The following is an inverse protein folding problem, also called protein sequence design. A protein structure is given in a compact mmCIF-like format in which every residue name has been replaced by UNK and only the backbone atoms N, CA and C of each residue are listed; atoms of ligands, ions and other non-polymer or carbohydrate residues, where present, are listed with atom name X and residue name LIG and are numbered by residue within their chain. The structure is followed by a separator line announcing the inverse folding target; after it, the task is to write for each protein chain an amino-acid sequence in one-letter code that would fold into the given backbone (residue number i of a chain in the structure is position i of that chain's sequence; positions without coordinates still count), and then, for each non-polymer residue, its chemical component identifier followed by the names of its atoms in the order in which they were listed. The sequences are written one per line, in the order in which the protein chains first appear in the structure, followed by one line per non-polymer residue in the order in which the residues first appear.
data_IF_305677359108
#
_entry.id   IF_305677359108
#
_cell.length_a   1.000
_cell.length_b   1.000
_cell.length_c   1.000
_cell.angle_alpha   90.00
_cell.angle_beta   90.00
_cell.angle_gamma   90.00
#
_symmetry.space_group_name_H-M   'P 1'
#
loop_
_entity.id
_entity.type
_entity.pdbx_description
1 polymer ?
#
# COMPACT_ATOMS: atom_id res chain seq x y z
N UNK A 1 -39.05 -14.51 4.77
CA UNK A 1 -39.12 -13.29 4.34
C UNK A 1 -39.35 -12.89 3.10
N UNK A 2 -40.46 -11.62 3.37
CA UNK A 2 -40.97 -10.91 1.96
C UNK A 2 -39.25 -9.84 1.55
N UNK A 3 -39.53 -9.05 0.44
CA UNK A 3 -38.71 -8.25 0.42
C UNK A 3 -38.64 -6.95 0.90
N UNK A 4 -40.06 -6.78 1.29
CA UNK A 4 -40.50 -5.68 2.26
C UNK A 4 -40.00 -5.43 3.72
N UNK A 5 -39.78 -6.88 3.94
CA UNK A 5 -39.34 -7.24 5.49
C UNK A 5 -38.06 -7.27 5.51
N UNK A 6 -37.36 -7.32 4.84
CA UNK A 6 -35.79 -7.25 4.81
C UNK A 6 -35.33 -5.56 4.64
N UNK A 7 -36.19 -5.05 3.96
CA UNK A 7 -35.51 -3.53 3.78
C UNK A 7 -36.42 -3.30 5.07
N UNK A 8 -37.41 -3.36 5.75
CA UNK A 8 -38.00 -2.44 6.99
C UNK A 8 -36.35 -2.87 7.65
N UNK A 9 -36.08 -4.43 8.08
CA UNK A 9 -35.04 -4.76 9.12
C UNK A 9 -33.75 -3.79 8.37
N UNK A 10 -33.14 -3.94 7.27
CA UNK A 10 -32.51 -3.23 6.64
C UNK A 10 -32.54 -1.19 7.40
N UNK A 11 -33.23 -1.00 6.83
CA UNK A 11 -33.29 0.37 7.46
C UNK A 11 -33.14 0.39 9.16
N UNK A 12 -33.94 -0.37 10.08
CA UNK A 12 -33.96 -0.46 10.95
C UNK A 12 -32.49 -0.58 11.86
N UNK A 13 -31.37 -1.56 10.90
CA UNK A 13 -29.98 -1.56 11.71
C UNK A 13 -29.17 -0.71 10.84
N UNK A 14 -29.56 0.13 9.76
CA UNK A 14 -29.01 1.02 9.29
C UNK A 14 -29.01 2.47 10.56
N UNK A 15 -30.24 2.51 11.17
CA UNK A 15 -30.69 3.80 12.32
C UNK A 15 -30.34 3.44 13.29
N UNK A 16 -29.44 2.19 13.82
CA UNK A 16 -29.14 1.81 14.94
C UNK A 16 -27.41 1.97 14.61
N UNK A 17 -27.04 1.49 13.42
CA UNK A 17 -25.58 1.27 13.29
C UNK A 17 -25.51 2.33 11.63
N UNK A 18 -25.37 3.70 11.95
CA UNK A 18 -24.91 4.26 10.32
C UNK A 18 -23.92 4.03 9.49
N UNK A 19 -22.31 3.56 10.21
CA UNK A 19 -21.71 3.02 9.83
C UNK A 19 -21.79 1.65 8.94
N UNK A 20 -23.04 1.59 8.37
CA UNK A 20 -23.79 0.22 7.82
C UNK A 20 -24.08 0.95 6.22
N UNK A 21 -24.12 2.27 6.48
CA UNK A 21 -24.06 2.78 4.73
C UNK A 21 -23.06 2.95 4.24
N UNK A 22 -21.83 3.00 4.66
CA UNK A 22 -20.81 2.68 3.90
C UNK A 22 -20.31 1.22 2.94
N UNK A 23 -20.83 -0.04 3.77
CA UNK A 23 -21.21 -0.91 3.07
C UNK A 23 -22.16 -0.82 2.22
N UNK A 24 -23.25 -0.49 2.18
CA UNK A 24 -24.52 -0.26 0.69
C UNK A 24 -24.04 0.54 0.15
N UNK A 25 -23.36 1.53 -0.06
CA UNK A 25 -23.17 2.58 -0.66
C UNK A 25 -21.67 2.19 -0.93
N UNK A 26 -21.36 1.84 -2.53
CA UNK A 26 -20.36 1.22 -2.68
C UNK A 26 -19.16 2.87 -3.03
N UNK A 27 -18.89 3.55 -2.59
CA UNK A 27 -18.04 4.96 -2.26
C UNK A 27 -17.15 4.89 -3.41
N UNK A 28 -16.47 3.71 -3.32
CA UNK A 28 -15.68 3.57 -4.52
C UNK A 28 -16.29 3.87 -6.41
N UNK A 29 -17.66 3.51 -6.37
CA UNK A 29 -18.30 3.86 -7.51
C UNK A 29 -18.37 5.23 -7.45
N UNK A 30 -18.70 6.00 -6.74
CA UNK A 30 -18.94 7.38 -6.64
C UNK A 30 -16.93 8.03 -6.72
N UNK A 31 -16.22 7.71 -6.18
CA UNK A 31 -15.18 7.73 -6.34
C UNK A 31 -14.59 7.46 -7.57
N UNK A 32 -14.34 6.50 -8.37
CA UNK A 32 -14.38 6.33 -9.71
C UNK A 32 -15.04 7.60 -10.87
N UNK A 33 -16.43 8.18 -10.42
CA UNK A 33 -17.62 8.94 -11.51
C UNK A 33 -16.35 10.25 -10.92
N UNK A 34 -15.99 10.76 -9.96
CA UNK A 34 -15.16 11.71 -9.70
C UNK A 34 -14.06 11.80 -10.36
N UNK A 35 -13.40 10.84 -9.91
CA UNK A 35 -12.12 10.47 -10.71
C UNK A 35 -12.16 10.58 -11.93
N UNK A 36 -13.23 9.68 -12.57
CA UNK A 36 -13.35 9.83 -14.28
C UNK A 36 -13.64 11.50 -14.59
N UNK A 37 -13.87 12.37 -13.72
CA UNK A 37 -14.13 13.99 -14.50
C UNK A 37 -12.74 14.49 -14.42
N UNK A 38 -12.13 14.36 -13.47
CA UNK A 38 -10.30 14.88 -13.31
C UNK A 38 -9.82 13.56 -14.20
N UNK A 39 -9.58 12.56 -14.52
CA UNK A 39 -8.58 11.69 -15.39
C UNK A 39 -9.18 10.91 -16.19
N UNK A 40 -10.16 11.87 -17.34
CA UNK A 40 -11.03 10.85 -18.10
C UNK A 40 -10.27 10.04 -18.96
N UNK A 41 -8.64 9.77 -19.25
CA UNK A 41 -7.97 8.79 -19.84
C UNK A 41 -7.09 7.70 -19.16
N UNK A 42 -7.31 7.70 -18.21
CA UNK A 42 -7.15 6.82 -16.83
C UNK A 42 -8.46 5.84 -16.71
N UNK A 43 -8.27 4.49 -16.89
CA UNK A 43 -9.24 3.46 -16.54
C UNK A 43 -8.55 2.84 -14.93
N UNK A 44 -7.15 2.96 -14.90
CA UNK A 44 -6.41 2.22 -14.09
C UNK A 44 -4.94 2.51 -14.76
N UNK A 45 -3.67 2.26 -13.86
CA UNK A 45 -2.51 2.39 -14.05
C UNK A 45 -2.22 1.32 -15.12
N UNK A 46 -1.12 1.10 -16.16
CA UNK A 46 -0.59 -0.04 -17.06
C UNK A 46 -0.13 -0.47 -15.96
N UNK A 47 -0.54 -2.29 -16.28
CA UNK A 47 -0.45 -3.44 -15.51
C UNK A 47 1.18 -3.67 -16.14
N UNK A 48 2.29 -3.95 -14.87
CA UNK A 48 3.61 -4.88 -15.38
C UNK A 48 3.12 -6.06 -14.78
N UNK A 49 3.21 -7.34 -15.24
CA UNK A 49 3.84 -8.43 -14.78
C UNK A 49 4.86 -8.62 -13.78
N UNK A 50 4.62 -9.44 -12.82
CA UNK A 50 5.82 -9.42 -11.85
C UNK A 50 7.03 -9.97 -12.39
N UNK A 51 6.73 -10.94 -13.41
CA UNK A 51 7.81 -11.10 -14.42
C UNK A 51 8.94 -10.10 -15.22
N UNK A 52 8.28 -9.08 -15.67
CA UNK A 52 8.78 -8.09 -16.03
C UNK A 52 9.27 -7.63 -15.45
N UNK A 53 8.64 -7.01 -14.15
CA UNK A 53 9.25 -6.10 -12.92
C UNK A 53 10.51 -7.25 -12.21
N UNK A 54 10.85 -8.25 -12.14
CA UNK A 54 12.02 -9.08 -11.93
C UNK A 54 12.95 -8.92 -12.78
N UNK A 55 12.78 -8.68 -14.08
CA UNK A 55 13.25 -9.37 -15.10
C UNK A 55 13.64 -10.62 -15.63
N UNK A 56 12.45 -11.70 -15.31
CA UNK A 56 12.51 -12.91 -15.68
C UNK A 56 11.92 -13.33 -14.69
N UNK A 57 12.15 -14.80 -14.60
CA UNK A 57 10.96 -15.45 -13.67
C UNK A 57 10.66 -15.09 -12.23
N UNK A 58 9.41 -14.43 -12.08
CA UNK A 58 9.35 -14.42 -10.63
C UNK A 58 9.60 -15.20 -9.81
N UNK A 59 10.40 -15.06 -8.67
CA UNK A 59 10.10 -16.08 -7.52
C UNK A 59 10.81 -14.98 -6.52
N UNK A 60 10.16 -15.53 -5.22
CA UNK A 60 10.35 -14.72 -3.82
C UNK A 60 10.32 -15.42 -2.99
N UNK A 61 10.98 -15.84 -1.88
CA UNK A 61 10.31 -16.41 -0.41
C UNK A 61 10.01 -15.33 0.54
N UNK A 62 9.19 -15.70 0.82
CA UNK A 62 8.20 -14.49 1.75
C UNK A 62 8.76 -15.02 3.45
N UNK A 63 9.54 -14.99 3.73
CA UNK A 63 9.80 -15.56 5.42
C UNK A 63 8.63 -14.91 6.47
N UNK A 64 8.06 -14.11 6.55
CA UNK A 64 6.87 -13.87 7.69
C UNK A 64 5.72 -13.60 6.75
N UNK A 65 5.01 -14.03 7.29
CA UNK A 65 3.48 -13.08 6.42
C UNK A 65 2.24 -13.59 7.92
N UNK A 66 1.69 -12.95 8.21
CA UNK A 66 0.59 -13.59 9.35
C UNK A 66 -0.65 -13.65 8.28
N UNK A 67 -1.02 -13.37 7.41
CA UNK A 67 -2.35 -13.81 6.67
C UNK A 67 -3.78 -12.87 7.54
N UNK A 68 -3.25 -12.09 7.95
CA UNK A 68 -4.44 -11.00 8.11
C UNK A 68 -5.54 -10.43 7.50
N UNK A 69 -5.14 -10.53 6.63
CA UNK A 69 -5.88 -9.85 5.37
C UNK A 69 -5.43 -8.12 5.30
N UNK A 70 -4.06 -8.12 5.87
CA UNK A 70 -3.43 -6.99 5.31
C UNK A 70 -2.99 -6.86 4.10
N UNK A 71 -1.89 -7.22 3.57
CA UNK A 71 -0.52 -7.47 2.96
C UNK A 71 -1.07 -8.70 2.06
N UNK A 72 -1.14 -8.65 0.73
CA UNK A 72 -0.69 -10.10 -0.17
C UNK A 72 0.14 -10.54 0.10
N UNK A 73 0.71 -12.24 -0.29
CA UNK A 73 1.86 -12.60 -0.10
C UNK A 73 2.62 -12.10 -1.23
N UNK A 74 2.14 -11.52 -2.81
CA UNK A 74 2.59 -11.22 -3.60
C UNK A 74 2.71 -9.34 -3.40
N UNK A 75 2.27 -8.97 -2.71
CA UNK A 75 3.08 -7.66 -2.18
C UNK A 75 4.46 -7.97 -1.36
N UNK A 76 4.17 -8.44 -0.80
CA UNK A 76 5.44 -8.83 0.11
C UNK A 76 6.73 -9.04 -0.78
N UNK A 77 5.95 -10.33 -1.43
CA UNK A 77 7.27 -10.47 -2.64
C UNK A 77 7.46 -9.64 -3.90
N UNK A 78 6.76 -8.50 -4.06
CA UNK A 78 6.78 -7.50 -4.96
C UNK A 78 8.31 -6.49 -4.12
N UNK A 79 7.71 -5.66 -3.06
CA UNK A 79 8.66 -5.36 -1.97
C UNK A 79 10.42 -5.69 -1.60
N UNK A 80 10.37 -7.48 -1.68
CA UNK A 80 11.36 -7.62 -1.34
C UNK A 80 12.16 -8.01 -2.99
N UNK A 81 11.73 -8.22 -3.98
CA UNK A 81 12.28 -7.83 -4.97
C UNK A 81 12.58 -6.56 -5.65
N UNK A 82 11.72 -5.66 -5.09
CA UNK A 82 12.04 -4.52 -5.05
C UNK A 82 13.36 -3.91 -4.22
N UNK A 83 13.46 -4.45 -3.47
CA UNK A 83 14.58 -4.58 -2.51
C UNK A 83 16.22 -4.96 -3.17
N UNK A 84 15.98 -5.91 -4.11
CA UNK A 84 17.52 -6.74 -4.63
C UNK A 84 18.22 -5.35 -4.92
N UNK A 85 19.43 -5.64 -4.43
CA UNK A 85 20.36 -4.82 -5.10
C UNK A 85 19.98 -3.48 -4.79
N UNK A 86 19.11 -2.76 -4.00
CA UNK A 86 19.19 -1.65 -3.34
C UNK A 86 19.77 -1.41 -2.07
N UNK A 87 20.33 -0.19 -1.32
CA UNK A 87 21.52 0.04 0.09
C UNK A 87 20.25 0.35 0.57
N UNK A 88 18.92 0.97 0.70
CA UNK A 88 17.90 2.27 1.62
C UNK A 88 16.82 1.25 1.61
N UNK A 89 15.82 2.14 2.47
CA UNK A 89 14.36 1.50 2.44
C UNK A 89 13.83 2.39 3.52
N UNK A 90 12.56 2.69 2.92
CA UNK A 90 11.86 3.97 3.89
C UNK A 90 10.55 3.42 4.01
N UNK A 91 9.43 3.09 4.98
CA UNK A 91 8.24 2.97 5.01
C UNK A 91 7.12 4.35 5.80
N UNK A 92 5.94 4.15 5.39
CA UNK A 92 5.17 5.07 6.32
C UNK A 92 4.47 3.95 6.54
N UNK A 93 3.88 3.90 7.76
CA UNK A 93 2.90 2.71 8.29
C UNK A 93 3.77 1.53 8.73
N UNK A 94 3.58 1.33 9.74
CA UNK A 94 4.80 -0.15 10.33
C UNK A 94 4.01 -1.65 10.78
N UNK A 95 2.49 -0.95 10.81
CA UNK A 95 1.81 -1.83 11.27
C UNK A 95 2.51 -3.15 12.50
N UNK A 96 2.38 -4.09 11.53
CA UNK A 96 3.24 -5.53 12.75
C UNK A 96 4.69 -5.66 11.97
N UNK A 97 5.28 -4.94 11.10
CA UNK A 97 6.18 -4.80 10.64
C UNK A 97 6.21 -5.87 9.83
N UNK A 98 5.62 -6.60 8.94
CA UNK A 98 6.00 -7.82 7.58
C UNK A 98 6.68 -7.41 7.11
N UNK A 99 6.12 -6.34 6.17
CA UNK A 99 6.59 -4.94 5.20
C UNK A 99 8.54 -4.99 5.33
N UNK A 100 8.68 -4.75 6.20
CA UNK A 100 9.95 -4.00 6.57
C UNK A 100 10.58 -5.16 7.13
N UNK A 101 9.95 -6.06 7.65
CA UNK A 101 10.98 -7.29 8.15
C UNK A 101 11.30 -8.54 6.63
N UNK A 102 10.49 -8.23 5.73
CA UNK A 102 10.63 -9.34 4.57
C UNK A 102 11.74 -8.82 3.64
N UNK A 103 11.75 -7.17 3.94
CA UNK A 103 12.96 -6.38 2.94
C UNK A 103 14.21 -6.50 3.50
N UNK A 104 14.49 -5.79 4.89
CA UNK A 104 15.33 -5.92 5.47
C UNK A 104 16.15 -7.46 5.53
N UNK A 105 15.70 -8.54 4.53
CA UNK A 105 16.53 -9.40 4.09
C UNK A 105 17.69 -9.23 3.27
N UNK A 106 17.01 -8.13 2.32
CA UNK A 106 17.54 -7.66 1.25
C UNK A 106 18.58 -6.21 1.42
N UNK A 107 18.18 -5.68 2.56
CA UNK A 107 18.55 -4.19 2.45
C UNK A 107 18.70 -4.31 4.34
N UNK A 108 19.84 -3.89 4.40
CA UNK A 108 20.43 -3.42 5.59
C UNK A 108 19.97 -2.16 6.64
N UNK A 109 19.94 -1.06 5.54
CA UNK A 109 19.37 0.13 6.23
C UNK A 109 17.33 0.16 5.86
N UNK A 110 16.97 -0.05 6.59
CA UNK A 110 15.63 -0.04 7.08
C UNK A 110 15.20 0.95 7.61
N UNK A 111 14.24 1.97 7.52
CA UNK A 111 13.89 3.13 8.17
C UNK A 111 12.35 2.75 8.35
N UNK A 112 11.70 3.04 9.67
CA UNK A 112 10.23 2.52 9.29
C UNK A 112 9.98 4.09 10.14
N UNK A 113 8.58 4.87 9.38
CA UNK A 113 7.73 6.22 10.51
C UNK A 113 6.14 5.12 10.59
N UNK A 114 6.31 5.83 11.91
CA UNK A 114 4.96 5.33 12.36
C UNK A 114 4.31 6.53 13.77
N UNK A 115 2.56 6.10 13.41
CA UNK A 115 2.62 7.60 14.54
C UNK A 115 2.84 6.70 16.26
N UNK A 116 3.28 7.48 17.20
CA UNK A 116 3.96 6.85 18.42
C UNK A 116 2.12 6.25 19.18
N UNK A 117 2.96 5.34 20.01
CA UNK A 117 1.55 4.76 21.17
C UNK A 117 0.92 6.01 21.83
N UNK A 118 1.70 6.82 22.11
CA UNK A 118 0.92 8.09 22.72
C UNK A 118 0.01 8.98 21.70
N UNK A 119 0.44 9.56 20.51
CA UNK A 119 -0.80 9.62 19.39
C UNK A 119 -1.87 8.81 19.33
N UNK A 120 -1.65 7.43 18.99
CA UNK A 120 -2.61 6.64 18.92
C UNK A 120 -3.22 6.64 19.90
N UNK A 121 -2.96 6.63 21.49
CA UNK A 121 -3.84 6.57 22.42
C UNK A 121 -5.06 7.88 22.65
N UNK A 122 -3.92 8.81 22.07
CA UNK A 122 -4.92 10.60 21.85
C UNK A 122 -5.59 10.33 21.22
N UNK A 123 -5.54 9.82 19.98
CA UNK A 123 -6.80 9.15 18.94
C UNK A 123 -7.77 8.11 19.56
N UNK A 124 -8.02 8.06 20.19
CA UNK A 124 -8.97 7.04 21.13
C UNK A 124 -8.69 5.45 20.89
N UNK A 125 -7.20 5.19 19.95
CA UNK A 125 -7.41 4.03 19.58
C UNK A 125 -7.13 3.07 20.76
N UNK A 126 -7.23 1.43 20.67
CA UNK A 126 -7.23 1.08 21.72
C UNK A 126 -5.80 0.65 21.85
N UNK A 127 -5.08 0.49 22.84
CA UNK A 127 -3.69 0.42 23.58
C UNK A 127 -3.38 -1.11 23.19
N UNK A 128 -4.22 -1.72 22.77
CA UNK A 128 -3.70 -3.28 22.80
C UNK A 128 -3.05 -3.26 21.11
N UNK A 129 -4.05 -2.54 20.08
CA UNK A 129 -3.56 -1.84 19.18
C UNK A 129 -2.50 -1.40 19.01
N UNK A 130 -2.17 -0.49 19.38
CA UNK A 130 -1.04 0.38 19.47
C UNK A 130 0.20 -0.31 19.68
N UNK A 131 0.35 -1.17 20.97
CA UNK A 131 1.89 -1.95 20.70
C UNK A 131 1.88 -3.40 19.75
N UNK A 132 0.91 -3.59 19.23
CA UNK A 132 0.82 -4.59 18.10
C UNK A 132 2.20 -3.94 16.69
N UNK A 133 2.17 -2.27 16.40
CA UNK A 133 2.78 -1.83 15.40
C UNK A 133 4.07 -1.85 15.94
N UNK A 134 4.52 -2.55 14.76
CA UNK A 134 5.87 -3.29 14.80
C UNK A 134 6.38 -3.85 15.81
N UNK A 135 5.64 -5.11 16.00
CA UNK A 135 6.02 -6.35 17.08
C UNK A 135 7.30 -7.29 16.59
N UNK A 136 7.14 -7.51 15.17
CA UNK A 136 7.80 -8.01 14.01
C UNK A 136 9.05 -7.69 14.09
N UNK A 137 9.33 -6.71 14.50
CA UNK A 137 10.62 -5.78 13.04
C UNK A 137 11.41 -4.87 14.26
N UNK A 138 11.02 -4.46 15.66
CA UNK A 138 11.79 -4.29 16.57
C UNK A 138 12.55 -4.40 16.67
N UNK A 139 12.84 -5.79 16.89
CA UNK A 139 14.15 -6.57 17.46
C UNK A 139 14.76 -7.00 16.14
N UNK A 140 14.72 -6.53 14.77
CA UNK A 140 15.94 -6.50 13.93
C UNK A 140 16.62 -5.29 13.80
N UNK A 141 18.13 -5.22 14.19
CA UNK A 141 18.81 -3.94 14.27
C UNK A 141 19.18 -3.17 13.01
N UNK A 142 19.02 -4.02 12.34
CA UNK A 142 18.77 -3.32 10.45
C UNK A 142 17.32 -2.10 10.53
N UNK A 143 16.43 -2.25 11.26
CA UNK A 143 15.19 -1.52 11.13
C UNK A 143 15.23 -0.42 12.02
N UNK A 144 15.22 0.91 11.48
CA UNK A 144 14.89 2.18 11.83
C UNK A 144 13.69 1.94 12.49
N UNK A 145 13.22 2.22 13.88
CA UNK A 145 11.56 2.78 13.99
C UNK A 145 11.72 4.25 14.10
N UNK A 146 10.67 4.92 13.52
CA UNK A 146 10.79 6.38 13.96
C UNK A 146 9.36 6.72 14.25
N UNK A 147 9.04 7.68 15.15
CA UNK A 147 7.92 7.59 15.75
C UNK A 147 7.32 9.02 15.45
N UNK A 148 6.11 9.33 14.50
CA UNK A 148 5.56 10.79 14.65
C UNK A 148 4.51 10.83 13.70
N UNK A 149 3.69 11.60 13.55
CA UNK A 149 2.44 11.84 12.52
C UNK A 149 3.36 12.87 11.35
N UNK A 150 2.63 12.15 10.18
CA UNK A 150 3.19 12.49 9.34
C UNK A 150 2.92 14.04 8.51
N UNK A 151 1.76 14.05 9.18
CA UNK A 151 1.00 15.93 8.90
C UNK A 151 2.17 16.50 9.36
N UNK A 152 2.93 16.34 10.06
CA UNK A 152 3.62 17.54 11.36
C UNK A 152 5.20 16.90 10.95
N UNK A 153 5.23 15.52 10.94
CA UNK A 153 7.24 15.05 10.79
C UNK A 153 7.65 16.12 10.02
N UNK A 154 9.04 15.94 10.56
CA UNK A 154 10.47 17.13 9.65
C UNK A 154 10.71 15.64 9.06
N UNK A 155 10.21 15.86 7.81
CA UNK A 155 11.19 14.81 6.59
C UNK A 155 12.38 15.15 5.67
N UNK A 156 12.56 16.58 5.87
CA UNK A 156 13.46 16.90 5.66
C UNK A 156 15.13 17.10 6.66
N UNK A 157 14.29 16.93 7.97
CA UNK A 157 15.56 16.51 9.49
C UNK A 157 16.11 15.52 8.60
N UNK A 158 15.28 14.39 7.95
CA UNK A 158 15.93 13.20 7.98
C UNK A 158 16.98 12.98 6.88
N UNK A 159 17.73 14.67 6.51
CA UNK A 159 18.52 14.65 5.41
C UNK A 159 19.16 13.64 4.73
N UNK A 160 18.36 12.33 4.26
CA UNK A 160 18.61 11.16 3.86
C UNK A 160 17.72 11.27 2.09
N UNK A 161 18.14 10.19 1.40
CA UNK A 161 17.49 9.99 0.62
C UNK A 161 17.03 8.59 0.08
N UNK A 162 16.24 7.48 -0.55
CA UNK A 162 16.22 6.37 -0.18
C UNK A 162 15.99 5.51 -2.22
N UNK A 163 16.34 4.19 -1.60
CA UNK A 163 16.27 3.78 -2.89
C UNK A 163 15.21 2.95 -3.22
N UNK A 164 14.13 2.59 -2.22
CA UNK A 164 13.03 1.77 -2.26
C UNK A 164 12.02 2.36 -0.91
N UNK A 165 11.06 3.10 -1.49
CA UNK A 165 10.02 3.44 -0.25
C UNK A 165 8.78 3.23 -0.06
N UNK A 166 8.29 2.50 0.35
CA UNK A 166 6.53 1.70 0.90
C UNK A 166 6.03 2.98 1.76
N UNK A 167 4.49 3.44 1.03
CA UNK A 167 3.51 4.06 1.13
C UNK A 167 2.66 3.34 1.86
N UNK A 168 2.08 3.23 2.74
CA UNK A 168 1.20 2.06 3.61
C UNK A 168 0.62 2.46 4.98
N UNK A 169 0.33 3.91 4.99
CA UNK A 169 0.10 4.31 6.15
C UNK A 169 -1.76 4.43 6.04
N UNK A 170 -2.24 5.59 6.04
CA UNK A 170 -3.83 6.14 6.44
C UNK A 170 -4.01 6.29 4.44
N UNK A 171 -4.63 5.52 4.34
CA UNK A 171 -5.54 5.42 2.73
C UNK A 171 -6.60 6.50 2.21
N UNK A 172 -6.84 7.57 3.58
CA UNK A 172 -7.60 8.16 2.60
C UNK A 172 -6.64 9.12 1.35
N UNK A 173 -7.64 9.57 0.82
CA UNK A 173 -7.46 10.83 -0.18
C UNK A 173 -6.04 11.72 0.56
N UNK A 174 -6.73 12.36 1.73
CA UNK A 174 -5.70 13.43 1.92
C UNK A 174 -4.74 12.67 2.15
N UNK A 175 -4.26 11.95 3.51
CA UNK A 175 -3.48 11.14 4.11
C UNK A 175 -2.06 10.76 2.83
N UNK A 176 -2.43 9.80 1.89
CA UNK A 176 -1.92 9.46 0.34
C UNK A 176 -1.16 10.64 -0.16
N UNK A 177 -2.13 11.55 -0.40
CA UNK A 177 -1.77 12.83 -1.27
C UNK A 177 -0.72 13.46 0.02
N UNK A 178 -0.62 13.52 0.22
CA UNK A 178 -0.21 14.05 2.17
C UNK A 178 1.15 13.61 1.75
N UNK A 179 1.55 12.36 2.15
CA UNK A 179 2.52 11.57 1.91
C UNK A 179 3.26 11.68 1.24
N UNK A 180 2.55 11.14 -0.19
CA UNK A 180 3.32 11.36 -1.04
C UNK A 180 4.11 12.58 -1.37
N UNK A 181 3.17 13.50 -1.57
CA UNK A 181 3.96 14.91 -1.33
C UNK A 181 5.05 15.11 -0.70
N UNK A 182 5.42 14.81 0.37
CA UNK A 182 6.75 14.65 1.44
C UNK A 182 7.83 14.02 0.82
N UNK A 183 7.01 12.87 0.79
CA UNK A 183 8.27 11.50 0.16
C UNK A 183 8.96 12.06 -1.09
N UNK A 184 8.14 12.64 -2.50
CA UNK A 184 8.67 12.81 -3.48
C UNK A 184 9.63 14.19 -3.85
N UNK A 185 9.07 15.15 -2.28
CA UNK A 185 9.74 16.81 -2.12
C UNK A 185 11.28 16.14 -1.42
N UNK A 186 11.30 15.20 -0.38
CA UNK A 186 12.16 15.07 0.65
C UNK A 186 13.14 13.90 0.67
N UNK A 187 13.01 12.73 -0.34
CA UNK A 187 13.24 11.55 0.42
C UNK A 187 13.68 10.70 -1.49
N UNK A 188 13.25 11.04 -1.88
CA UNK A 188 13.47 10.54 -3.41
C UNK A 188 14.82 11.30 -4.10
N UNK A 189 15.22 10.27 -4.90
CA UNK A 189 16.51 10.24 -5.85
C UNK A 189 15.94 9.89 -7.45
N UNK A 190 17.06 10.27 -8.19
CA UNK A 190 16.53 9.73 -9.52
C UNK A 190 16.41 8.05 -10.03
N UNK A 191 16.68 7.35 -8.91
CA UNK A 191 16.85 5.83 -9.05
C UNK A 191 16.16 5.38 -8.23
N UNK A 192 14.82 6.40 -7.19
CA UNK A 192 14.20 5.83 -6.63
C UNK A 192 12.72 4.98 -7.14
N UNK A 193 12.48 4.01 -6.30
CA UNK A 193 11.19 3.33 -6.28
C UNK A 193 10.32 3.34 -5.42
N UNK A 194 9.31 4.18 -5.68
CA UNK A 194 8.22 4.19 -4.83
C UNK A 194 6.99 3.37 -4.94
N UNK A 195 6.53 2.45 -3.83
CA UNK A 195 5.15 1.70 -3.89
C UNK A 195 4.65 2.25 -2.88
N UNK A 196 2.93 2.38 -3.16
CA UNK A 196 1.99 2.65 -2.59
C UNK A 196 1.18 1.12 -2.51
N UNK A 197 0.76 0.82 -0.87
CA UNK A 197 -0.33 -0.24 -0.66
C UNK A 197 -1.49 0.59 -1.40
N UNK A 198 -2.62 -0.23 -1.20
CA UNK A 198 -4.26 -0.26 -1.09
C UNK A 198 -4.46 0.64 -2.38
N UNK A 199 -3.58 0.92 -3.79
CA UNK A 199 -4.46 1.34 -4.43
C UNK A 199 -5.26 0.09 -4.99
N UNK A 200 -5.58 -0.86 -5.06
CA UNK A 200 -6.59 -1.66 -5.16
C UNK A 200 -7.14 -2.27 -3.64
N UNK A 201 -8.26 -2.91 -3.79
CA UNK A 201 -9.38 -3.35 -2.47
C UNK A 201 -8.43 -4.80 -3.08
N UNK A 202 -8.48 -5.38 -4.19
CA UNK A 202 -7.71 -6.93 -4.46
C UNK A 202 -7.04 -6.32 -6.07
N UNK A 203 -6.38 -7.39 -7.03
CA UNK A 203 -6.01 -7.25 -7.60
C UNK A 203 -6.37 -7.04 -8.95
N UNK A 204 -7.91 -6.98 -8.88
CA UNK A 204 -9.07 -6.40 -9.62
C UNK A 204 -9.95 -6.02 -9.62
N UNK A 205 -9.88 -4.46 -8.34
CA UNK A 205 -10.82 -4.14 -8.28
C UNK A 205 -9.88 -2.56 -7.45
N UNK A 206 -9.61 -1.44 -8.48
CA UNK A 206 -8.85 -0.35 -7.98
C UNK A 206 -9.94 0.14 -6.95
N UNK A 207 -9.01 1.13 -6.22
CA UNK A 207 -9.13 1.71 -5.23
C UNK A 207 -9.34 3.63 -5.98
N UNK A 208 -10.11 3.73 -6.17
CA UNK A 208 -10.15 5.26 -7.06
C UNK A 208 -9.44 6.50 -6.36
N UNK A 209 -10.20 6.43 -4.67
CA UNK A 209 -9.85 7.80 -4.03
C UNK A 209 -7.84 7.51 -3.81
N UNK A 210 -7.31 6.27 -3.38
CA UNK A 210 -6.09 6.21 -3.65
C UNK A 210 -5.03 6.57 -4.74
N UNK A 211 -5.73 6.07 -5.94
CA UNK A 211 -5.72 5.77 -7.32
C UNK A 211 -5.56 7.96 -7.40
N UNK A 212 -6.79 8.31 -7.27
CA UNK A 212 -6.92 9.72 -7.52
C UNK A 212 -5.85 10.94 -6.39
N UNK A 213 -5.54 10.03 -5.25
CA UNK A 213 -4.63 11.04 -4.21
C UNK A 213 -3.15 11.12 -4.90
N UNK A 214 -2.82 9.58 -5.75
CA UNK A 214 -1.45 9.48 -6.68
C UNK A 214 -0.95 10.64 -7.28
N UNK A 215 -2.24 10.50 -8.13
CA UNK A 215 -1.88 11.29 -9.33
C UNK A 215 -2.54 12.66 -8.74
N UNK A 216 -3.03 13.16 -7.68
CA UNK A 216 -3.34 15.00 -7.52
C UNK A 216 -1.69 15.24 -6.24
N UNK A 217 -1.20 14.31 -6.37
CA UNK A 217 0.35 14.73 -5.68
C UNK A 217 1.93 14.62 -6.67
N UNK A 218 1.12 13.64 -7.74
CA UNK A 218 2.17 13.83 -8.81
C UNK A 218 2.42 14.97 -9.84
N UNK A 219 3.31 15.53 -10.61
CA UNK A 219 3.41 16.30 -11.65
C UNK A 219 3.11 14.71 -12.77
N UNK A 220 1.98 15.81 -13.72
CA UNK A 220 1.83 15.27 -15.08
C UNK A 220 2.55 14.41 -15.89
N UNK A 221 3.62 15.00 -15.83
CA UNK A 221 4.69 14.49 -16.52
C UNK A 221 5.60 13.57 -15.93
N UNK A 222 5.30 12.82 -14.08
CA UNK A 222 5.49 11.63 -13.87
C UNK A 222 4.83 10.19 -13.82
N UNK A 223 3.30 11.07 -14.38
CA UNK A 223 2.43 9.91 -14.99
C UNK A 223 2.19 8.64 -15.17
N UNK A 224 3.68 9.05 -16.53
CA UNK A 224 3.90 7.80 -16.93
C UNK A 224 4.95 7.25 -16.76
N UNK A 225 5.14 6.93 -15.32
CA UNK A 225 6.47 6.12 -14.81
C UNK A 225 5.45 5.65 -13.75
N UNK A 226 4.04 5.58 -13.60
CA UNK A 226 3.26 4.69 -12.91
C UNK A 226 2.70 3.60 -13.26
N UNK A 227 2.75 2.52 -12.46
CA UNK A 227 2.33 1.21 -12.92
C UNK A 227 1.56 0.26 -12.07
N UNK A 228 0.73 -0.80 -11.96
CA UNK A 228 0.03 -1.55 -11.21
C UNK A 228 0.54 -2.65 -11.37
N UNK A 229 1.33 -3.29 -10.98
CA UNK A 229 2.23 -4.47 -10.60
C UNK A 229 0.82 -5.80 -10.64
N UNK A 230 0.92 -6.91 -11.29
CA UNK A 230 -0.08 -7.78 -11.71
C UNK A 230 -0.20 -8.66 -10.56
N UNK A 231 -1.53 -8.99 -10.08
CA UNK A 231 -2.05 -10.19 -8.65
C UNK A 231 -1.32 -9.27 -7.67
N UNK A 232 -1.07 -7.74 -7.37
CA UNK A 232 -1.25 -6.78 -6.28
C UNK A 232 -1.52 -6.15 -5.51
N UNK A 233 -1.85 -5.47 -4.33
CA UNK A 233 -2.60 -4.17 -4.26
C UNK A 233 -2.16 -2.80 -4.42
N UNK A 234 -1.01 -2.98 -5.23
CA UNK A 234 -0.05 -1.70 -5.00
C UNK A 234 0.08 -1.20 -6.49
N UNK A 235 0.48 0.11 -6.34
CA UNK A 235 1.12 0.58 -7.57
C UNK A 235 2.26 0.97 -7.09
N UNK A 236 3.06 1.27 -8.19
CA UNK A 236 4.42 1.64 -8.32
C UNK A 236 4.85 2.84 -9.13
N UNK A 237 5.97 3.63 -8.48
CA UNK A 237 6.65 4.79 -9.73
C UNK A 237 7.96 4.21 -9.31
N UNK A 238 8.37 4.09 -11.05
CA UNK A 238 9.91 3.98 -11.49
C UNK A 238 10.15 4.12 -12.72
N UNK A 239 11.39 5.07 -13.15
CA UNK A 239 11.89 5.83 -14.48
C UNK A 239 11.84 4.28 -14.88
N UNK A 240 12.50 2.75 -14.76
CA UNK A 240 12.28 1.78 -15.28
C UNK A 240 10.79 1.73 -16.30
N UNK A 241 11.29 1.35 -17.38
CA UNK A 241 10.02 0.91 -18.30
C UNK A 241 10.00 -0.53 -18.39
N UNK A 242 8.74 -0.90 -18.30
CA UNK A 242 8.17 -2.41 -18.52
C UNK A 242 7.27 -2.29 -20.09
N UNK A 243 7.26 -3.54 -19.79
CA UNK A 243 6.27 -4.17 -21.07
C UNK A 243 4.66 -3.85 -20.31
N UNK A 244 3.66 -3.30 -20.52
CA UNK A 244 2.58 -3.32 -20.22
C UNK A 244 1.42 -3.82 -20.83
N UNK A 245 0.23 -4.56 -20.22
CA UNK A 245 -0.97 -4.58 -20.77
C UNK A 245 -2.01 -3.52 -19.93
N UNK A 246 -3.10 -3.75 -20.36
CA UNK A 246 -4.62 -3.18 -19.97
C UNK A 246 -5.03 -3.56 -18.89
N UNK A 247 -5.25 -2.81 -17.73
CA UNK A 247 -6.29 -3.48 -16.95
C UNK A 247 -7.34 -4.27 -17.40
N UNK A 248 -7.88 -5.47 -17.03
CA UNK A 248 -9.15 -6.23 -16.99
C UNK A 248 -9.42 -6.94 -15.54
N UNK A 249 -11.47 -6.60 -15.85
CA UNK A 249 -11.90 -6.89 -14.52
C UNK A 249 -13.27 -7.52 -14.78
N UNK A 250 -13.61 -9.04 -15.16
CA UNK A 250 -12.63 -9.92 -14.13
C UNK A 250 -12.05 -10.27 -15.67
N UNK A 251 -10.52 -10.67 -14.69
CA UNK A 251 -9.57 -11.12 -15.29
C UNK A 251 -9.95 -12.61 -15.79
N UNK A 252 -8.73 -13.20 -17.06
CA UNK A 252 -8.90 -14.58 -17.19
C UNK A 252 -7.49 -14.67 -16.36
N UNK A 253 -7.21 -15.57 -15.40
CA UNK A 253 -5.93 -16.36 -15.09
C UNK A 253 -5.03 -16.91 -15.93
N UNK A 254 -3.80 -15.82 -15.97
CA UNK A 254 -2.46 -16.26 -17.06
C UNK A 254 -1.44 -16.77 -15.92
N UNK A 255 -1.51 -16.47 -14.73
CA UNK A 255 -0.52 -16.67 -13.76
C UNK A 255 -1.19 -17.68 -12.79
N UNK A 256 -0.51 -18.66 -11.97
CA UNK A 256 -0.38 -19.33 -11.35
C UNK A 256 0.80 -19.08 -9.97
N UNK A 257 0.23 -19.23 -8.83
CA UNK A 257 1.35 -18.84 -8.29
C UNK A 257 1.36 -20.12 -6.97
N UNK A 258 2.52 -20.83 -7.24
CA UNK A 258 2.50 -21.76 -6.24
C UNK A 258 3.12 -21.87 -4.64
N UNK A 259 2.32 -21.39 -3.48
CA UNK A 259 2.85 -21.54 -2.45
C UNK A 259 2.50 -22.24 -1.23
N UNK A 260 3.91 -21.98 -0.76
CA UNK A 260 4.62 -22.94 0.66
C UNK A 260 4.34 -22.57 1.83
N UNK A 261 3.31 -23.22 2.44
CA UNK A 261 3.09 -22.36 4.07
C UNK A 261 3.40 -23.70 5.15
N UNK A 262 4.09 -22.90 5.98
CA UNK A 262 4.72 -23.39 7.14
C UNK A 262 4.73 -22.39 8.23
N UNK A 263 3.55 -22.99 9.18
CA UNK A 263 3.43 -22.71 10.72
C UNK A 263 5.00 -22.88 12.11
N UNK A 264 4.89 -21.13 11.96
CA UNK A 264 6.19 -21.00 13.42
C UNK A 264 5.51 -20.64 14.63
N UNK A 265 5.96 -21.08 15.55
CA UNK A 265 5.75 -20.10 16.37
C UNK A 265 6.45 -19.07 16.64
N UNK A 266 5.66 -17.52 17.24
CA UNK A 266 6.61 -16.44 17.44
C UNK A 266 6.66 -16.28 18.55
#
# INVERSE_FOLDING_TARGET
MTKLQKLKNAIQYIIKEPSLLNIILDLNDIRKQEFQKSYPQFLSLPEASLDEISGGNFESDIDLCILDGGSLPTDLALLKTLGKGKNSYFEIGTWRGESVWNVAKEIDDCTTLNLSKKEMEAMGWNIRYAELHGILSKKNPKILHLEGNTKTYDFAGLNKKYDLIFIDGDHSYEMVKHDTEKVFQHLVHDETVVVWHDYAYNPEKIRYEVFKAILDALPKELHQNLYHPQNTMCAIFTKKKYKTSRFESPKTPEVLFEVKVKSNQF
#
